data_IF_216395972640
#
_entry.id   IF_216395972640
#
_cell.length_a   1.000
_cell.length_b   1.000
_cell.length_c   1.000
_cell.angle_alpha   90.00
_cell.angle_beta   90.00
_cell.angle_gamma   90.00
#
_symmetry.space_group_name_H-M   'P 1'
#
loop_
_entity.id
_entity.type
_entity.pdbx_description
1 polymer ?
#
# COMPACT_ATOMS: atom_id res chain seq x y z
N UNK A 1 12.30 -16.24 17.94
CA UNK A 1 11.66 -15.01 16.76
C UNK A 1 10.10 -14.75 17.80
N UNK A 2 10.01 -13.80 18.47
CA UNK A 2 8.87 -13.76 18.83
C UNK A 2 7.89 -13.20 18.05
N UNK A 3 6.60 -14.00 17.95
CA UNK A 3 5.48 -13.81 16.86
C UNK A 3 5.48 -12.34 17.29
N UNK A 4 4.95 -11.13 16.21
CA UNK A 4 4.50 -10.08 16.06
C UNK A 4 2.94 -9.53 16.36
N UNK A 5 2.55 -9.36 17.32
CA UNK A 5 0.84 -8.97 17.65
C UNK A 5 -0.03 -8.45 16.27
N UNK A 6 -1.40 -9.15 16.52
CA UNK A 6 -1.82 -8.62 15.60
C UNK A 6 -1.79 -7.13 15.16
N UNK A 7 -1.68 -6.34 16.67
CA UNK A 7 -1.55 -4.50 16.68
C UNK A 7 -0.38 -4.28 16.57
N UNK A 8 0.77 -4.85 16.25
CA UNK A 8 1.92 -4.40 16.23
C UNK A 8 2.50 -4.57 14.57
N UNK A 9 1.48 -5.93 14.24
CA UNK A 9 1.01 -5.90 12.80
C UNK A 9 0.58 -4.56 12.06
N UNK A 10 -0.77 -4.23 12.45
CA UNK A 10 -1.58 -3.12 12.10
C UNK A 10 -0.62 -1.87 12.34
N UNK A 11 -0.32 -1.28 13.76
CA UNK A 11 1.33 -0.73 13.83
C UNK A 11 2.04 -0.16 12.85
N UNK A 12 2.58 -1.65 12.48
CA UNK A 12 3.93 -1.48 11.20
C UNK A 12 3.00 -0.74 9.88
N UNK A 13 2.03 -1.67 9.61
CA UNK A 13 1.20 -1.01 7.98
C UNK A 13 1.03 0.30 8.27
N UNK A 14 0.08 1.01 9.34
CA UNK A 14 -0.23 2.45 9.88
C UNK A 14 1.32 3.37 9.41
N UNK A 15 2.12 2.84 10.15
CA UNK A 15 3.35 4.00 10.62
C UNK A 15 3.84 3.63 8.83
N UNK A 16 4.13 2.69 7.66
CA UNK A 16 4.30 3.36 6.44
C UNK A 16 3.64 3.58 6.06
N UNK A 17 2.05 3.78 6.14
CA UNK A 17 1.36 4.81 5.40
C UNK A 17 1.59 6.14 5.77
N UNK A 18 1.50 6.36 7.14
CA UNK A 18 2.08 7.70 7.59
C UNK A 18 3.52 8.04 6.82
N UNK A 19 4.38 7.29 6.80
CA UNK A 19 5.93 7.76 6.40
C UNK A 19 5.62 8.24 5.15
N UNK A 20 4.94 7.10 3.78
CA UNK A 20 4.83 7.71 2.60
C UNK A 20 4.03 8.73 2.04
N UNK A 21 3.18 9.53 3.58
CA UNK A 21 2.54 11.02 2.76
C UNK A 21 3.24 11.91 4.28
N UNK A 22 4.09 11.40 4.21
CA UNK A 22 5.25 12.45 5.04
C UNK A 22 6.81 12.00 4.27
N UNK A 23 6.91 11.54 3.58
CA UNK A 23 8.48 11.67 2.60
C UNK A 23 9.14 10.67 2.98
N UNK A 24 9.13 9.71 3.72
CA UNK A 24 9.90 8.59 4.24
C UNK A 24 10.47 7.55 3.82
N UNK A 25 10.47 8.12 2.33
CA UNK A 25 10.66 7.21 1.22
C UNK A 25 11.56 6.00 1.40
N UNK A 26 12.42 6.08 1.92
CA UNK A 26 13.78 4.90 2.06
C UNK A 26 13.09 4.07 3.39
N UNK A 27 12.38 4.23 4.31
CA UNK A 27 11.59 3.64 5.01
C UNK A 27 10.62 2.69 4.90
N UNK A 28 9.86 3.40 3.58
CA UNK A 28 8.88 2.72 3.28
C UNK A 28 9.26 2.06 2.26
N UNK A 29 9.69 2.33 1.45
CA UNK A 29 10.60 1.10 0.61
C UNK A 29 10.68 -0.14 1.18
N UNK A 30 12.14 -0.19 2.84
CA UNK A 30 12.16 -1.02 3.27
C UNK A 30 11.36 -1.89 4.08
N UNK A 31 9.62 -1.38 3.76
CA UNK A 31 9.01 -2.30 4.63
C UNK A 31 8.52 -3.02 3.71
N UNK A 32 8.17 -2.72 2.17
CA UNK A 32 7.51 -3.66 1.24
C UNK A 32 7.65 -4.92 1.40
N UNK A 33 8.74 -5.48 2.05
CA UNK A 33 8.74 -7.33 1.71
C UNK A 33 8.06 -7.44 2.65
N UNK A 34 7.94 -6.75 3.33
CA UNK A 34 7.39 -7.28 4.89
C UNK A 34 6.07 -7.40 5.49
N UNK A 35 5.17 -6.89 4.18
CA UNK A 35 4.03 -6.64 3.82
C UNK A 35 3.06 -8.19 3.70
N UNK A 36 3.93 -9.40 3.45
CA UNK A 36 2.95 -10.65 3.67
C UNK A 36 3.04 -10.94 4.87
N UNK A 37 4.07 -10.87 5.75
CA UNK A 37 4.22 -10.96 7.04
C UNK A 37 3.36 -10.31 7.82
N UNK A 38 2.63 -8.84 7.80
CA UNK A 38 2.37 -8.17 8.25
C UNK A 38 0.76 -8.28 8.08
N UNK A 39 0.27 -8.67 6.92
CA UNK A 39 -1.00 -8.40 6.14
C UNK A 39 -1.38 -9.68 5.99
N UNK A 40 -2.01 -11.01 6.60
CA UNK A 40 -2.58 -12.09 6.08
C UNK A 40 -3.32 -12.06 5.14
N UNK A 41 -4.23 -10.97 5.30
CA UNK A 41 -5.44 -11.10 3.71
C UNK A 41 -4.83 -10.50 2.36
N UNK A 42 -4.91 -11.67 1.36
CA UNK A 42 -4.29 -11.01 0.67
C UNK A 42 -5.10 -9.57 -0.25
N UNK A 43 -6.61 -9.46 -0.17
CA UNK A 43 -7.09 -8.28 -0.89
C UNK A 43 -6.95 -6.93 -0.04
N UNK A 44 -6.79 -7.02 1.26
CA UNK A 44 -5.96 -6.03 1.58
C UNK A 44 -4.27 -5.80 1.72
N UNK A 45 -3.89 -6.62 1.58
CA UNK A 45 -2.34 -6.88 1.36
C UNK A 45 -2.05 -6.00 0.04
N UNK A 46 -3.03 -6.59 -1.06
CA UNK A 46 -2.43 -5.76 -2.39
C UNK A 46 -3.46 -4.58 -2.42
N UNK A 47 -4.05 -4.19 -1.61
CA UNK A 47 -4.37 -2.92 -1.22
C UNK A 47 -3.33 -1.55 -0.67
N UNK A 48 -3.19 -2.16 0.36
CA UNK A 48 -2.16 -1.74 1.52
C UNK A 48 -0.51 -0.77 0.24
N UNK A 49 -0.38 -2.46 -0.69
CA UNK A 49 0.93 -2.76 -1.16
C UNK A 49 0.75 -1.14 -2.42
N UNK A 50 -0.37 -1.39 -2.74
CA UNK A 50 -0.90 -0.29 -3.90
C UNK A 50 -0.85 1.30 -3.30
N UNK A 51 -0.97 1.31 -2.15
CA UNK A 51 -1.32 2.60 -1.81
C UNK A 51 0.11 3.25 -0.98
N UNK A 52 1.02 2.47 -0.91
CA UNK A 52 2.67 2.70 -0.80
C UNK A 52 3.04 3.08 -2.10
N UNK A 53 2.52 1.73 -2.41
CA UNK A 53 3.76 2.22 -4.50
C UNK A 53 2.87 3.55 -4.80
N UNK A 54 2.04 3.57 -4.95
CA UNK A 54 1.23 5.35 -5.18
C UNK A 54 1.64 6.50 -4.66
N UNK A 55 1.77 6.20 -3.27
CA UNK A 55 2.83 7.40 -2.70
C UNK A 55 3.92 7.53 -2.69
N UNK A 56 4.68 6.36 -3.41
CA UNK A 56 6.07 6.20 -3.76
C UNK A 56 6.51 7.24 -5.39
N UNK A 57 5.32 7.37 -5.99
CA UNK A 57 5.14 7.84 -7.63
C UNK A 57 5.09 6.53 -8.25
N UNK A 58 4.59 5.17 -8.01
CA UNK A 58 5.46 4.17 -8.56
C UNK A 58 3.76 3.47 -9.27
N UNK A 59 2.96 4.78 -9.99
CA UNK A 59 1.58 5.00 -10.22
C UNK A 59 1.35 3.50 -10.91
N UNK A 60 2.45 2.95 -12.12
CA UNK A 60 2.10 1.99 -12.87
C UNK A 60 1.87 0.56 -11.81
N UNK A 61 2.97 0.76 -11.48
CA UNK A 61 3.10 -0.85 -10.21
C UNK A 61 2.18 -0.81 -9.41
N UNK A 62 1.62 0.25 -8.60
CA UNK A 62 -0.09 0.38 -7.94
C UNK A 62 -0.85 0.09 -8.70
N UNK A 63 -0.87 0.56 -9.90
CA UNK A 63 -2.33 -0.56 -10.33
C UNK A 63 -1.97 -1.48 -10.91
N UNK A 64 -0.96 -2.53 -10.95
CA UNK A 64 -0.97 -3.51 -11.59
C UNK A 64 -1.24 -4.21 -10.09
N UNK A 65 -1.05 -3.75 -9.22
CA UNK A 65 -1.41 -4.62 -8.14
C UNK A 65 -3.00 -4.61 -7.44
N UNK A 66 -3.71 -3.83 -8.13
CA UNK A 66 -5.13 -3.76 -7.99
C UNK A 66 -6.21 -4.34 -8.92
N UNK A 67 -5.42 -4.70 -10.27
CA UNK A 67 -6.20 -4.84 -11.61
C UNK A 67 -7.05 -5.84 -11.53
N UNK A 68 -6.92 -7.40 -10.43
CA UNK A 68 -8.10 -8.26 -10.40
C UNK A 68 -8.45 -8.40 -8.47
N UNK A 69 -8.31 -7.30 -7.88
CA UNK A 69 -8.66 -7.04 -6.46
C UNK A 69 -10.22 -6.16 -6.37
N UNK A 70 -10.83 -6.79 -5.95
CA UNK A 70 -12.27 -6.43 -5.66
C UNK A 70 -12.53 -5.35 -4.41
N UNK A 71 -13.71 -4.79 -3.88
CA UNK A 71 -13.91 -4.07 -2.52
C UNK A 71 -13.81 -2.58 -2.99
N UNK A 72 -14.61 -2.14 -1.74
CA UNK A 72 -14.45 -0.98 -1.36
C UNK A 72 -13.41 -0.06 -1.55
N UNK A 73 -12.24 -0.54 -0.43
CA UNK A 73 -11.36 -0.06 -0.46
C UNK A 73 -10.65 0.19 -1.73
N UNK A 74 -10.52 -1.26 -2.46
CA UNK A 74 -9.73 -1.09 -3.89
C UNK A 74 -10.45 -0.41 -4.78
N UNK A 75 -11.44 -0.53 -5.10
CA UNK A 75 -12.30 0.43 -5.96
C UNK A 75 -11.71 1.79 -5.53
N UNK A 76 -11.64 2.79 -4.35
CA UNK A 76 -11.82 3.78 -4.00
C UNK A 76 -10.28 3.99 -4.47
N UNK A 77 -9.35 3.43 -3.94
CA UNK A 77 -7.87 3.47 -5.00
C UNK A 77 -7.99 3.65 -6.43
N UNK A 78 -8.49 2.83 -7.06
CA UNK A 78 -8.32 2.76 -8.19
C UNK A 78 -8.89 3.85 -8.94
N UNK A 79 -10.15 4.56 -8.35
CA UNK A 79 -10.63 6.05 -8.64
C UNK A 79 -9.42 7.06 -8.42
N UNK A 80 -9.17 7.28 -7.68
CA UNK A 80 -7.41 7.79 -7.16
C UNK A 80 -6.65 8.07 -8.14
N UNK A 81 -6.30 6.92 -8.30
CA UNK A 81 -4.83 6.41 -9.32
C UNK A 81 -5.53 6.54 -10.73
N UNK A 82 -6.88 6.77 -11.73
CA UNK A 82 -7.45 6.84 -12.75
C UNK A 82 -7.39 8.50 -13.11
N UNK A 83 -7.53 9.34 -11.50
CA UNK A 83 -7.63 10.72 -11.94
C UNK A 83 -6.18 11.26 -11.83
N UNK A 84 -5.25 10.45 -10.43
CA UNK A 84 -4.07 11.09 -11.42
C UNK A 84 -3.42 10.74 -12.78
N UNK A 85 -4.07 9.37 -13.53
CA UNK A 85 -3.19 9.50 -14.76
C UNK A 85 -3.33 10.80 -15.46
N UNK A 86 -4.71 11.72 -15.41
CA UNK A 86 -5.02 12.54 -15.99
C UNK A 86 -4.46 13.79 -16.20
N UNK A 87 -3.47 14.22 -15.02
CA UNK A 87 -2.52 15.14 -14.92
C UNK A 87 -1.42 14.89 -15.61
N UNK A 88 -1.06 13.66 -15.73
CA UNK A 88 0.44 13.94 -16.71
C UNK A 88 0.40 13.88 -18.03
N UNK A 89 -0.85 14.09 -18.69
CA UNK A 89 -1.03 14.18 -20.10
C UNK A 89 -1.40 15.39 -20.66
#
# INVERSE_FOLDING_TARGET
MTMLSDTDRRLLVEIACAGVNHGYRPQVRAMLPALPCLIPDESLRAVCHAFLLFGLDEIAAARGCLAQVTGPEAETLKAILQYHHGRDR
#
